data_IF_128670686291
#
_entry.id   IF_128670686291
#
_cell.length_a   1.000
_cell.length_b   1.000
_cell.length_c   1.000
_cell.angle_alpha   90.00
_cell.angle_beta   90.00
_cell.angle_gamma   90.00
#
_symmetry.space_group_name_H-M   'P 1'
#
loop_
_entity.id
_entity.type
_entity.pdbx_description
1 polymer ?
#
# COMPACT_ATOMS: atom_id res chain seq x y z
N UNK A 1 12.02 -13.98 3.70
CA UNK A 1 11.37 -14.20 2.51
C UNK A 1 11.20 -12.94 2.29
N UNK A 2 10.91 -12.42 0.87
CA UNK A 2 10.85 -11.52 0.42
C UNK A 2 9.15 -10.49 1.01
N UNK A 3 9.84 -9.40 1.13
CA UNK A 3 8.72 -8.48 1.14
C UNK A 3 7.76 -7.84 0.19
N UNK A 4 6.30 -8.52 -0.44
CA UNK A 4 5.85 -7.97 -1.62
C UNK A 4 4.72 -6.94 -1.66
N UNK A 5 5.23 -6.52 -0.36
CA UNK A 5 4.18 -5.59 -0.12
C UNK A 5 3.93 -4.46 -0.91
N UNK A 6 5.01 -3.96 -1.67
CA UNK A 6 4.87 -2.76 -2.38
C UNK A 6 4.08 -3.04 -4.00
N UNK A 7 4.71 -4.62 -4.60
CA UNK A 7 4.65 -5.07 -5.69
C UNK A 7 2.90 -5.24 -5.63
N UNK A 8 2.29 -5.38 -4.28
CA UNK A 8 0.94 -5.75 -4.24
C UNK A 8 -0.02 -3.94 -4.68
N UNK A 9 0.71 -3.05 -3.61
CA UNK A 9 0.04 -2.06 -3.85
C UNK A 9 0.03 -1.70 -5.08
N UNK A 10 1.32 -1.76 -5.38
CA UNK A 10 1.57 -0.84 -6.89
C UNK A 10 0.71 -2.28 -8.35
N UNK A 11 1.01 -3.62 -8.00
CA UNK A 11 -0.17 -4.04 -8.97
C UNK A 11 -1.49 -3.57 -8.88
N UNK A 12 -1.50 -4.07 -7.78
CA UNK A 12 -3.37 -3.27 -7.91
C UNK A 12 -3.70 -1.89 -8.60
N UNK A 13 -2.79 -0.77 -7.71
CA UNK A 13 -3.21 0.42 -8.65
C UNK A 13 -2.99 0.66 -9.90
N UNK A 14 -1.74 -0.13 -10.90
CA UNK A 14 -1.77 -0.48 -11.84
C UNK A 14 -3.13 -1.46 -13.10
N UNK A 15 -3.81 -1.75 -12.27
CA UNK A 15 -5.03 -2.74 -12.41
C UNK A 15 -5.86 -2.07 -12.22
N UNK A 16 -6.27 -0.68 -11.82
CA UNK A 16 -6.84 0.36 -11.90
C UNK A 16 -6.59 1.74 -12.40
N UNK A 17 -5.62 1.76 -13.61
CA UNK A 17 -4.92 2.84 -13.83
C UNK A 17 -4.77 4.12 -13.09
N UNK A 18 -3.78 3.61 -11.57
CA UNK A 18 -3.92 4.76 -10.79
C UNK A 18 -2.63 4.84 -10.71
N UNK A 19 -1.72 6.21 -10.61
CA UNK A 19 -0.21 6.38 -11.07
C UNK A 19 -0.09 6.50 -9.60
N UNK A 20 1.20 6.69 -8.57
CA UNK A 20 1.47 7.10 -7.62
C UNK A 20 1.23 8.25 -6.80
N UNK A 21 1.04 9.23 -8.17
CA UNK A 21 0.75 10.41 -8.61
C UNK A 21 -0.78 11.08 -7.40
N UNK A 22 -1.67 9.54 -8.36
CA UNK A 22 -3.23 9.63 -8.39
C UNK A 22 -3.38 9.04 -6.80
N UNK A 23 -2.56 8.18 -6.37
CA UNK A 23 -2.74 7.66 -5.17
C UNK A 23 -2.55 8.55 -3.33
N UNK A 24 -1.50 9.70 -4.10
CA UNK A 24 -1.17 10.55 -3.11
C UNK A 24 -2.47 11.60 -2.56
N UNK A 25 -2.60 11.91 -3.68
CA UNK A 25 -3.86 13.11 -4.57
C UNK A 25 -4.85 12.55 -3.62
N UNK A 26 -5.30 11.44 -4.09
CA UNK A 26 -6.36 11.01 -2.75
C UNK A 26 -5.97 10.55 -1.65
N UNK A 27 -5.32 10.30 -1.32
CA UNK A 27 -4.80 9.82 -0.14
C UNK A 27 -4.59 11.03 1.20
N UNK A 28 -4.24 11.89 0.21
CA UNK A 28 -3.85 13.19 1.14
C UNK A 28 -2.62 12.86 1.56
N UNK A 29 -1.51 12.18 0.84
CA UNK A 29 0.21 12.06 1.64
C UNK A 29 0.97 12.59 0.55
N UNK A 30 1.56 13.43 0.16
CA UNK A 30 2.13 13.79 -0.43
C UNK A 30 3.00 12.71 -1.20
N UNK A 31 3.68 12.87 -2.11
CA UNK A 31 3.87 12.06 -3.45
C UNK A 31 5.38 11.40 -3.01
N UNK A 32 6.44 12.59 -2.42
CA UNK A 32 7.69 11.94 -2.26
C UNK A 32 7.08 10.70 -0.69
N UNK A 33 6.57 12.04 0.13
CA UNK A 33 5.93 10.50 1.31
C UNK A 33 5.79 8.86 1.16
N UNK A 34 4.54 9.43 0.16
CA UNK A 34 4.34 8.02 -0.38
C UNK A 34 5.29 6.99 -1.48
N UNK A 35 6.15 7.46 -2.13
CA UNK A 35 7.42 7.01 -2.36
C UNK A 35 8.26 5.97 -1.60
N UNK A 36 7.96 6.78 -0.32
CA UNK A 36 9.38 6.40 0.38
C UNK A 36 8.41 5.19 1.56
N UNK A 37 7.02 5.24 1.52
CA UNK A 37 6.35 4.77 2.29
C UNK A 37 6.13 3.44 1.69
N UNK A 38 5.91 3.17 0.29
CA UNK A 38 5.74 2.22 -0.86
C UNK A 38 7.01 1.14 -0.57
N UNK A 39 8.36 1.82 -0.91
CA UNK A 39 9.56 1.61 -0.37
C UNK A 39 10.04 0.62 0.70
N UNK A 40 9.36 1.08 1.90
CA UNK A 40 9.41 0.42 3.44
C UNK A 40 8.05 0.26 3.40
N UNK A 41 7.38 -0.85 3.49
CA UNK A 41 5.90 -0.54 3.59
C UNK A 41 5.57 -0.85 4.79
N UNK A 42 6.76 -0.88 5.91
CA UNK A 42 6.28 -1.07 7.34
C UNK A 42 5.69 -0.12 7.72
N UNK A 43 6.31 1.48 7.29
CA UNK A 43 6.20 2.49 7.38
C UNK A 43 4.25 3.21 7.26
N UNK A 44 3.36 1.82 6.29
CA UNK A 44 2.05 2.29 6.02
C UNK A 44 1.13 1.56 7.00
N UNK A 45 0.47 2.65 8.22
CA UNK A 45 -0.41 2.51 8.93
C UNK A 45 -2.18 2.10 8.36
N UNK A 46 -2.70 0.97 9.51
CA UNK A 46 -3.64 0.91 9.15
C UNK A 46 -4.76 1.76 8.80
N UNK A 47 -4.98 3.00 8.75
CA UNK A 47 -5.64 3.84 8.29
C UNK A 47 -5.05 4.13 7.05
N UNK A 48 -3.83 4.13 6.36
CA UNK A 48 -3.35 4.50 5.53
C UNK A 48 -3.79 3.16 4.30
N UNK A 49 -3.43 2.24 5.17
CA UNK A 49 -3.93 1.11 4.02
C UNK A 49 -5.37 0.82 3.92
N UNK A 50 -6.26 1.35 4.92
CA UNK A 50 -8.04 0.93 4.27
C UNK A 50 -8.06 2.14 2.87
N UNK A 51 -7.20 3.48 3.10
CA UNK A 51 -7.80 4.36 2.25
C UNK A 51 -7.16 3.76 1.31
N UNK A 52 -5.96 3.67 0.84
CA UNK A 52 -5.33 2.71 -0.25
C UNK A 52 -6.60 1.75 -0.78
N UNK A 53 -6.88 0.67 -0.07
CA UNK A 53 -7.48 -0.50 -0.24
C UNK A 53 -9.02 -0.05 -0.60
N UNK A 54 -9.30 1.29 -0.06
CA UNK A 54 -10.25 1.83 -1.13
C UNK A 54 -10.70 2.00 -2.37
N UNK A 55 -9.01 2.78 -2.76
CA UNK A 55 -8.99 2.96 -3.93
C UNK A 55 -8.86 1.86 -4.71
N UNK A 56 -8.04 0.67 -4.43
CA UNK A 56 -7.31 -0.09 -5.18
C UNK A 56 -8.18 -1.48 -5.31
N UNK A 57 -8.68 -1.92 -3.96
CA UNK A 57 -9.24 -2.65 -3.99
C UNK A 57 -8.86 -4.03 -3.47
N UNK A 58 -8.11 -4.59 -2.54
CA UNK A 58 -7.18 -5.60 -2.10
C UNK A 58 -8.09 -7.22 -1.74
N UNK A 59 -7.77 -7.68 -2.39
CA UNK A 59 -8.16 -9.05 -1.61
C UNK A 59 -8.20 -9.52 0.23
N UNK A 60 -8.86 -10.24 0.55
CA UNK A 60 -8.89 -10.64 1.82
C UNK A 60 -7.71 -11.37 1.85
N UNK A 61 -6.99 -11.88 0.31
CA UNK A 61 -5.33 -12.84 1.44
C UNK A 61 -4.21 -11.36 1.50
N UNK A 62 -4.55 -10.87 0.31
CA UNK A 62 -3.71 -9.28 0.60
C UNK A 62 -3.83 -8.48 1.59
N UNK A 63 -4.95 -8.54 2.27
CA UNK A 63 -5.41 -7.93 3.51
C UNK A 63 -4.56 -8.80 4.89
N UNK A 64 -5.11 -9.80 4.61
CA UNK A 64 -4.42 -10.62 5.80
C UNK A 64 -2.45 -10.53 5.53
N UNK A 65 -1.91 -10.57 4.57
CA UNK A 65 -0.11 -10.58 4.05
C UNK A 65 0.35 -9.21 5.01
N UNK A 66 -0.10 -7.77 4.80
CA UNK A 66 0.08 -7.00 5.42
C UNK A 66 -0.42 -6.76 6.76
N UNK A 67 -1.29 -7.32 7.09
CA UNK A 67 -1.10 -7.79 8.81
C UNK A 67 -0.11 -8.57 9.15
N UNK A 68 -0.11 -9.50 8.43
CA UNK A 68 0.83 -10.65 9.10
C UNK A 68 2.02 -10.12 8.96
N UNK A 69 2.83 -9.13 7.88
CA UNK A 69 3.89 -8.44 7.76
C UNK A 69 4.07 -7.53 8.91
N UNK A 70 3.02 -6.66 9.61
CA UNK A 70 3.14 -6.24 10.70
C UNK A 70 2.94 -6.64 12.12
N UNK A 71 2.84 -7.94 12.07
CA UNK A 71 2.98 -8.97 13.31
C UNK A 71 4.30 -9.18 13.30
N UNK A 72 5.11 -9.62 12.28
CA UNK A 72 5.95 -10.53 12.38
C UNK A 72 7.11 -9.33 12.06
N UNK A 73 7.16 -8.31 11.30
CA UNK A 73 8.15 -7.40 10.61
C UNK A 73 8.32 -6.74 11.36
N UNK A 74 9.59 -6.63 12.35
CA UNK A 74 9.84 -6.02 13.45
C UNK A 74 10.81 -4.85 12.32
#
# INVERSE_FOLDING_TARGET
>A
MKDNRQNIIKGRAQMKGLSVADLARKTGISESTLYRKLKFPGGINLAELEVIDELVGFTDEEILYFVRWRRCGK
#
